data_IF_026222900185
#
_entry.id   IF_026222900185
#
_cell.length_a   1.000
_cell.length_b   1.000
_cell.length_c   1.000
_cell.angle_alpha   90.00
_cell.angle_beta   90.00
_cell.angle_gamma   90.00
#
_symmetry.space_group_name_H-M   'P 1'
#
loop_
_entity.id
_entity.type
_entity.pdbx_description
1 polymer ?
#
# COMPACT_ATOMS: atom_id res chain seq x y z
N UNK A 1 -33.86 15.62 -2.54
CA UNK A 1 -34.06 13.48 -3.17
C UNK A 1 -32.58 13.13 -3.53
N UNK A 2 -32.26 11.78 -3.39
CA UNK A 2 -30.65 11.40 -3.46
C UNK A 2 -31.06 10.68 -4.62
N UNK A 3 -30.01 10.33 -5.01
CA UNK A 3 -29.31 10.14 -6.55
C UNK A 3 -30.12 8.56 -6.55
N UNK A 4 -29.92 7.37 -5.80
CA UNK A 4 -30.30 6.19 -5.45
C UNK A 4 -31.76 6.24 -5.47
N UNK A 5 -32.45 7.00 -5.20
CA UNK A 5 -33.58 7.50 -5.61
C UNK A 5 -34.07 7.43 -6.88
N UNK A 6 -33.78 8.12 -7.55
CA UNK A 6 -34.17 8.23 -9.16
C UNK A 6 -33.46 7.13 -10.05
N UNK A 7 -32.46 6.33 -9.48
CA UNK A 7 -32.19 4.81 -10.42
C UNK A 7 -33.21 3.41 -9.67
N UNK A 8 -34.09 4.09 -9.08
CA UNK A 8 -34.97 2.80 -8.47
C UNK A 8 -34.46 2.22 -7.19
N UNK A 9 -32.92 2.60 -6.71
CA UNK A 9 -32.50 1.52 -5.90
C UNK A 9 -32.89 2.28 -4.56
N UNK A 10 -33.47 1.06 -3.75
CA UNK A 10 -33.85 0.99 -2.32
C UNK A 10 -32.55 1.19 -1.78
N UNK A 11 -32.64 1.74 -0.38
CA UNK A 11 -31.24 2.29 0.69
C UNK A 11 -30.94 0.86 1.21
N UNK A 12 -31.91 0.00 1.03
CA UNK A 12 -31.44 -1.68 2.17
C UNK A 12 -30.93 -2.67 1.35
N UNK A 13 -30.39 -2.55 0.06
CA UNK A 13 -29.68 -3.60 -0.29
C UNK A 13 -29.09 -4.41 0.40
N UNK A 14 -28.99 -5.75 -0.15
CA UNK A 14 -28.45 -6.86 1.06
C UNK A 14 -26.95 -7.32 0.16
N UNK A 15 -26.92 -7.37 -1.25
CA UNK A 15 -25.95 -7.54 -1.85
C UNK A 15 -25.85 -6.86 -3.08
N UNK A 16 -24.88 -6.90 -2.85
CA UNK A 16 -23.86 -5.97 -4.22
C UNK A 16 -24.68 -6.52 -5.90
N UNK A 17 -24.33 -7.70 -5.52
CA UNK A 17 -24.76 -8.68 -7.07
C UNK A 17 -25.74 -7.73 -7.81
N UNK A 18 -27.59 -8.27 -6.61
CA UNK A 18 -28.69 -6.85 -7.04
C UNK A 18 -28.39 -5.87 -7.80
N UNK A 19 -27.40 -5.01 -7.09
CA UNK A 19 -27.25 -3.57 -7.30
C UNK A 19 -26.60 -3.51 -8.79
N UNK A 20 -25.63 -4.93 -9.14
CA UNK A 20 -25.20 -5.05 -10.63
C UNK A 20 -26.09 -5.63 -11.48
N UNK A 21 -26.87 -5.90 -11.07
CA UNK A 21 -27.83 -6.95 -11.99
C UNK A 21 -28.77 -5.64 -12.22
N UNK A 22 -29.22 -4.57 -11.93
CA UNK A 22 -29.96 -3.44 -11.66
C UNK A 22 -29.29 -2.19 -12.42
N UNK A 23 -27.55 -2.26 -12.44
CA UNK A 23 -27.26 -0.93 -13.01
C UNK A 23 -26.54 -1.41 -14.19
N UNK A 24 -26.03 -2.71 -14.38
CA UNK A 24 -24.96 -2.99 -15.57
C UNK A 24 -25.69 -2.54 -17.01
N UNK A 25 -27.30 -3.12 -16.93
CA UNK A 25 -27.94 -2.87 -18.20
C UNK A 25 -27.32 -0.94 -18.84
N UNK A 26 -28.32 -0.12 -17.92
CA UNK A 26 -28.03 1.00 -18.55
C UNK A 26 -26.28 1.51 -18.40
N UNK A 27 -26.02 0.89 -17.63
CA UNK A 27 -24.42 1.37 -17.84
C UNK A 27 -23.45 0.89 -19.00
N UNK A 28 -23.91 0.18 -19.47
CA UNK A 28 -23.82 -0.77 -20.84
C UNK A 28 -24.57 0.12 -22.09
N UNK A 29 -25.69 0.54 -22.11
CA UNK A 29 -26.71 0.97 -22.79
C UNK A 29 -25.29 2.78 -22.93
N UNK A 30 -25.58 3.27 -21.63
CA UNK A 30 -24.33 4.46 -22.17
C UNK A 30 -23.32 4.55 -22.28
N UNK A 31 -22.34 3.17 -22.20
CA UNK A 31 -21.33 2.59 -22.98
C UNK A 31 -21.09 2.62 -24.77
N UNK A 32 -22.52 2.25 -24.75
CA UNK A 32 -22.86 2.02 -26.14
C UNK A 32 -22.75 2.96 -27.17
N UNK A 33 -23.70 4.06 -26.64
CA UNK A 33 -24.05 5.18 -26.98
C UNK A 33 -22.76 6.51 -26.80
N UNK A 34 -22.00 6.32 -26.13
CA UNK A 34 -20.50 6.71 -26.33
C UNK A 34 -20.41 7.91 -25.08
N UNK A 35 -21.72 7.69 -24.09
CA UNK A 35 -21.41 8.35 -23.01
C UNK A 35 -20.48 8.74 -21.57
N UNK A 36 -20.42 7.33 -21.85
CA UNK A 36 -19.45 6.65 -20.99
C UNK A 36 -17.97 5.49 -21.48
N UNK A 37 -16.92 6.19 -21.14
CA UNK A 37 -15.80 5.14 -21.83
C UNK A 37 -15.75 3.47 -21.49
N UNK A 38 -16.36 3.97 -20.17
CA UNK A 38 -16.21 2.20 -19.16
C UNK A 38 -16.84 2.64 -18.15
N UNK A 39 -17.01 1.27 -17.34
CA UNK A 39 -16.89 1.49 -16.14
C UNK A 39 -16.81 -0.12 -15.29
N UNK A 40 -16.08 0.07 -13.89
CA UNK A 40 -15.67 -1.13 -13.34
C UNK A 40 -15.85 -0.92 -12.00
N UNK A 41 -16.13 -2.43 -11.04
CA UNK A 41 -16.17 -2.34 -9.81
C UNK A 41 -15.35 -2.75 -9.28
N UNK A 42 -14.20 -1.48 -8.13
CA UNK A 42 -13.34 -2.45 -7.45
C UNK A 42 -13.74 -2.23 -5.93
N UNK A 43 -13.05 -3.23 -5.56
CA UNK A 43 -13.25 -4.02 -4.17
C UNK A 43 -14.07 -5.17 -3.79
N UNK A 44 -14.28 -5.67 -2.46
CA UNK A 44 -15.45 -6.49 -2.01
C UNK A 44 -16.07 -6.24 -1.03
N UNK A 45 -17.44 -6.29 -0.81
CA UNK A 45 -18.43 -5.67 0.01
C UNK A 45 -19.15 -4.83 0.70
N UNK A 46 -18.47 -4.12 1.31
CA UNK A 46 -19.43 -3.18 2.06
C UNK A 46 -18.05 -2.08 1.28
N UNK A 47 -17.15 -2.26 1.21
CA UNK A 47 -16.25 -1.04 0.46
C UNK A 47 -16.23 -1.46 -1.22
N UNK A 48 -16.93 -2.06 -1.94
CA UNK A 48 -17.40 -2.48 -3.29
C UNK A 48 -17.39 -0.36 -3.32
N UNK A 49 -16.87 -0.12 -4.68
CA UNK A 49 -17.11 1.25 -5.53
C UNK A 49 -17.16 0.80 -7.03
N UNK A 50 -18.17 1.75 -7.28
CA UNK A 50 -18.41 1.88 -9.21
C UNK A 50 -17.92 2.93 -9.12
N UNK A 51 -16.79 2.80 -10.48
CA UNK A 51 -15.93 3.64 -11.06
C UNK A 51 -16.41 3.71 -12.74
N UNK A 52 -16.86 5.05 -12.73
CA UNK A 52 -17.08 5.25 -13.70
C UNK A 52 -16.11 6.36 -15.18
N UNK A 53 -15.94 5.84 -16.14
CA UNK A 53 -15.27 6.09 -16.43
C UNK A 53 -15.44 6.73 -17.63
N UNK A 54 -15.64 8.62 -17.29
CA UNK A 54 -16.36 9.54 -18.22
C UNK A 54 -15.58 9.31 -19.91
N UNK A 55 -16.73 9.36 -20.75
CA UNK A 55 -16.32 9.32 -22.44
C UNK A 55 -15.92 10.90 -22.50
N UNK A 56 -14.91 11.27 -22.54
CA UNK A 56 -13.92 12.75 -22.21
C UNK A 56 -15.26 13.61 -23.90
N UNK A 57 -16.78 14.14 -23.16
CA UNK A 57 -16.99 14.90 -24.17
C UNK A 57 -15.99 16.06 -24.71
N UNK A 58 -15.17 15.76 -25.79
CA UNK A 58 -14.52 17.28 -26.54
C UNK A 58 -16.15 17.60 -27.09
N UNK A 59 -17.13 18.71 -26.31
CA UNK A 59 -17.88 19.48 -27.04
C UNK A 59 -17.16 20.67 -26.53
N UNK A 60 -16.23 21.25 -27.37
CA UNK A 60 -15.68 22.68 -27.54
C UNK A 60 -17.16 23.47 -27.92
N UNK A 61 -17.65 23.58 -27.39
CA UNK A 61 -18.68 24.32 -27.05
C UNK A 61 -18.54 25.90 -25.92
N UNK A 62 -17.96 26.22 -25.62
CA UNK A 62 -17.88 27.05 -24.34
C UNK A 62 -17.75 28.98 -24.74
N UNK A 63 -18.59 29.61 -25.68
CA UNK A 63 -18.78 30.71 -26.07
C UNK A 63 -18.41 30.80 -23.97
N UNK A 64 -17.22 31.50 -23.88
CA UNK A 64 -17.64 32.71 -22.62
C UNK A 64 -15.83 32.98 -22.70
N UNK A 65 -16.11 34.67 -23.18
CA UNK A 65 -15.80 35.75 -22.61
C UNK A 65 -14.48 35.49 -22.02
N UNK A 66 -13.23 35.83 -22.17
CA UNK A 66 -12.18 36.52 -21.48
C UNK A 66 -12.41 35.96 -20.05
N UNK A 67 -11.33 35.50 -19.58
CA UNK A 67 -10.24 35.56 -18.18
C UNK A 67 -8.42 35.21 -18.32
N UNK A 68 -8.11 35.91 -18.89
CA UNK A 68 -6.67 35.82 -19.33
C UNK A 68 -5.68 35.38 -18.22
N UNK A 69 -5.92 33.52 -17.59
CA UNK A 69 -4.62 32.91 -17.12
C UNK A 69 -3.33 33.71 -17.42
N UNK A 70 -2.55 34.54 -16.88
CA UNK A 70 -1.39 34.44 -16.97
C UNK A 70 -0.25 33.37 -17.59
N UNK A 71 -0.12 32.97 -18.79
CA UNK A 71 0.75 31.89 -18.83
C UNK A 71 2.17 32.14 -18.78
N UNK A 72 2.43 31.51 -17.55
CA UNK A 72 3.63 32.05 -17.53
C UNK A 72 4.64 30.76 -18.14
N UNK A 73 5.76 31.22 -18.65
CA UNK A 73 6.61 30.71 -19.17
C UNK A 73 7.36 30.01 -18.00
N UNK A 74 7.50 28.55 -17.91
CA UNK A 74 7.60 27.82 -17.55
C UNK A 74 8.48 26.49 -18.90
N UNK A 75 9.15 26.91 -19.78
CA UNK A 75 9.74 26.57 -20.96
C UNK A 75 10.22 25.08 -21.08
N UNK A 76 11.20 24.23 -19.51
CA UNK A 76 12.37 23.60 -19.26
C UNK A 76 11.70 22.17 -18.80
N UNK A 77 10.22 22.05 -18.13
CA UNK A 77 9.92 21.47 -17.63
C UNK A 77 8.98 20.09 -18.33
N UNK A 78 8.39 20.58 -19.52
CA UNK A 78 7.27 19.76 -19.94
C UNK A 78 7.91 18.44 -20.31
N UNK A 79 9.45 18.62 -21.11
CA UNK A 79 9.36 17.51 -21.88
C UNK A 79 9.89 16.43 -20.94
N UNK A 80 10.65 16.57 -19.54
CA UNK A 80 11.20 15.70 -19.01
C UNK A 80 10.27 15.09 -18.18
N UNK A 81 9.45 15.47 -18.16
CA UNK A 81 7.45 14.97 -18.05
C UNK A 81 7.28 13.97 -18.46
N UNK A 82 7.00 14.08 -20.19
CA UNK A 82 6.78 13.44 -20.99
C UNK A 82 7.95 12.33 -21.00
N UNK A 83 8.80 12.69 -21.42
CA UNK A 83 9.91 11.52 -21.29
C UNK A 83 9.88 10.66 -20.08
N UNK A 84 9.68 11.02 -19.10
CA UNK A 84 9.42 9.95 -17.72
C UNK A 84 8.06 8.88 -18.01
N UNK A 85 6.90 9.82 -18.47
CA UNK A 85 5.41 9.06 -19.01
C UNK A 85 5.99 7.86 -20.19
N UNK A 86 6.49 7.91 -20.86
CA UNK A 86 6.74 7.15 -22.18
C UNK A 86 7.61 6.37 -21.03
N UNK A 87 8.98 6.34 -20.24
CA UNK A 87 9.64 5.36 -19.38
C UNK A 87 8.89 4.40 -18.20
N UNK A 88 8.31 4.69 -17.76
CA UNK A 88 7.31 4.47 -17.40
C UNK A 88 6.34 3.35 -17.75
N UNK A 89 5.36 3.97 -18.95
CA UNK A 89 4.67 3.09 -19.70
C UNK A 89 5.32 1.74 -20.21
N UNK A 90 6.78 2.25 -20.82
CA UNK A 90 7.42 0.55 -21.56
C UNK A 90 7.35 -0.21 -20.12
N UNK A 91 7.49 0.21 -19.00
CA UNK A 91 7.90 -0.29 -18.15
C UNK A 91 6.03 -1.33 -17.38
N UNK A 92 5.26 -0.92 -17.80
CA UNK A 92 3.46 -1.74 -17.91
C UNK A 92 3.08 -0.98 -16.77
N UNK A 93 3.42 0.50 -16.18
CA UNK A 93 2.87 1.11 -15.05
C UNK A 93 1.77 1.89 -16.19
N UNK A 94 0.18 1.82 -15.59
CA UNK A 94 -0.70 2.41 -16.09
C UNK A 94 -0.66 4.04 -16.55
N UNK A 95 -0.66 4.77 -17.63
CA UNK A 95 -0.48 6.40 -17.21
C UNK A 95 -1.47 7.11 -16.82
N UNK A 96 -2.71 6.87 -16.54
CA UNK A 96 -3.57 7.48 -16.04
C UNK A 96 -3.13 7.62 -14.64
N UNK A 97 -3.23 6.71 -14.10
CA UNK A 97 -2.38 6.35 -12.11
C UNK A 97 -1.19 7.21 -12.46
N UNK A 98 -0.77 7.63 -13.16
CA UNK A 98 0.56 7.95 -13.49
C UNK A 98 0.43 9.48 -13.25
N UNK A 99 -0.06 10.16 -14.20
CA UNK A 99 -0.58 12.19 -14.70
C UNK A 99 -0.68 12.38 -13.14
N UNK A 100 -1.93 11.62 -12.24
CA UNK A 100 -2.13 11.96 -11.15
C UNK A 100 -0.85 11.95 -10.39
N UNK A 101 -0.05 11.24 -10.09
CA UNK A 101 1.44 11.35 -9.46
C UNK A 101 1.93 12.32 -9.60
N UNK A 102 2.38 12.17 -11.06
CA UNK A 102 3.40 13.28 -11.35
C UNK A 102 3.07 15.10 -12.03
N UNK A 103 1.64 15.04 -11.85
CA UNK A 103 0.90 16.21 -11.20
C UNK A 103 1.42 16.94 -10.41
N UNK A 104 1.32 16.32 -9.55
CA UNK A 104 2.56 16.64 -7.94
C UNK A 104 3.58 17.32 -8.18
N UNK A 105 4.23 16.43 -8.41
CA UNK A 105 6.08 16.54 -8.72
C UNK A 105 6.60 18.13 -9.11
N UNK A 106 7.24 18.87 -8.65
CA UNK A 106 8.33 19.65 -9.32
C UNK A 106 9.83 18.77 -10.19
N UNK A 107 10.30 19.94 -10.63
CA UNK A 107 11.39 19.74 -11.43
C UNK A 107 12.28 18.66 -10.97
N UNK A 108 12.45 19.21 -9.72
CA UNK A 108 13.97 18.77 -9.21
C UNK A 108 12.94 16.71 -8.31
N UNK A 109 12.07 16.31 -8.11
CA UNK A 109 11.56 15.39 -8.14
C UNK A 109 11.18 14.83 -9.37
N UNK A 110 11.20 15.19 -9.96
CA UNK A 110 11.04 14.87 -11.71
C UNK A 110 12.40 13.80 -11.91
N UNK A 111 13.31 14.99 -11.91
CA UNK A 111 15.06 14.12 -12.06
C UNK A 111 15.19 13.29 -10.86
N UNK A 112 14.02 13.15 -9.99
CA UNK A 112 14.84 12.28 -9.21
C UNK A 112 13.89 10.50 -9.37
N UNK A 113 12.87 10.58 -9.53
CA UNK A 113 12.11 9.81 -10.45
C UNK A 113 12.65 9.29 -11.33
N UNK A 114 13.53 10.43 -12.58
CA UNK A 114 13.76 9.79 -13.93
C UNK A 114 15.70 8.62 -13.42
N UNK A 115 16.08 9.33 -12.01
CA UNK A 115 17.58 8.58 -11.04
C UNK A 115 16.51 7.12 -10.86
N UNK A 116 15.36 6.73 -9.98
CA UNK A 116 14.67 5.91 -9.34
C UNK A 116 14.31 5.01 -10.97
N UNK A 117 14.05 5.21 -11.91
CA UNK A 117 13.66 4.32 -13.09
C UNK A 117 14.96 3.63 -13.40
N UNK A 118 16.23 4.44 -13.79
CA UNK A 118 17.68 4.32 -14.00
C UNK A 118 17.93 3.21 -13.30
N UNK A 119 17.89 3.16 -11.30
CA UNK A 119 17.96 2.36 -10.80
C UNK A 119 17.04 1.04 -10.58
N UNK A 120 16.37 0.87 -10.81
CA UNK A 120 15.49 0.05 -11.28
C UNK A 120 15.66 -0.75 -12.45
N UNK A 121 16.22 -0.40 -13.65
CA UNK A 121 16.53 -1.01 -14.80
C UNK A 121 17.45 -1.83 -14.36
N UNK A 122 18.98 -1.17 -13.62
CA UNK A 122 19.81 -1.92 -12.91
C UNK A 122 19.65 -2.88 -11.97
N UNK A 123 18.53 -3.23 -10.80
CA UNK A 123 18.26 -4.24 -9.98
C UNK A 123 17.25 -5.11 -11.30
N UNK A 124 16.79 -4.86 -12.02
CA UNK A 124 16.16 -5.71 -13.36
C UNK A 124 17.28 -6.85 -13.68
N UNK A 125 18.50 -6.03 -14.60
CA UNK A 125 19.64 -6.49 -15.26
C UNK A 125 20.26 -7.30 -14.27
N UNK A 126 20.16 -6.87 -12.78
CA UNK A 126 20.73 -7.72 -11.82
C UNK A 126 20.14 -8.97 -11.19
N UNK A 127 18.54 -9.30 -11.79
CA UNK A 127 17.45 -10.31 -11.74
C UNK A 127 17.59 -10.22 -10.00
N UNK A 128 17.60 -8.79 -9.05
CA UNK A 128 17.73 -8.78 -7.87
C UNK A 128 16.39 -9.19 -7.34
N UNK A 129 16.94 -9.83 -5.78
CA UNK A 129 15.52 -10.40 -5.31
C UNK A 129 14.28 -9.37 -4.63
N UNK A 130 14.71 -8.05 -4.63
CA UNK A 130 13.88 -6.83 -4.31
C UNK A 130 12.95 -6.87 -5.04
N UNK A 131 13.41 -7.19 -6.46
CA UNK A 131 12.38 -6.55 -7.92
C UNK A 131 11.17 -7.97 -8.04
N UNK A 132 12.13 -9.18 -7.91
CA UNK A 132 11.57 -10.27 -8.95
C UNK A 132 10.46 -10.53 -8.07
N UNK A 133 9.62 -10.35 -7.01
CA UNK A 133 8.54 -10.75 -6.84
C UNK A 133 6.82 -9.63 -7.21
N UNK A 134 7.54 -8.96 -7.60
CA UNK A 134 6.52 -7.92 -8.33
C UNK A 134 7.03 -6.62 -8.81
N UNK A 135 7.71 -6.19 -10.15
CA UNK A 135 8.44 -5.46 -10.70
C UNK A 135 8.10 -4.42 -11.19
N UNK A 136 6.35 -4.25 -11.50
CA UNK A 136 5.59 -2.79 -11.94
C UNK A 136 5.41 -2.47 -10.67
N UNK A 137 4.87 -2.97 -9.61
CA UNK A 137 4.30 -2.72 -8.33
C UNK A 137 5.48 -2.16 -7.77
N UNK A 138 6.61 -2.78 -7.44
CA UNK A 138 7.62 -1.89 -6.84
C UNK A 138 8.29 -1.05 -7.55
N UNK A 139 8.35 -0.25 -8.99
CA UNK A 139 8.79 0.69 -9.33
C UNK A 139 7.37 1.88 -9.22
N UNK A 140 6.22 1.40 -9.54
CA UNK A 140 5.20 2.28 -9.46
C UNK A 140 5.18 2.77 -7.43
N UNK A 141 5.33 2.04 -6.90
CA UNK A 141 5.22 2.39 -5.12
C UNK A 141 6.61 3.56 -4.89
N UNK A 142 7.87 2.99 -5.59
CA UNK A 142 9.23 3.89 -5.60
C UNK A 142 8.57 5.21 -6.19
N UNK A 143 8.44 5.43 -7.11
CA UNK A 143 8.03 6.26 -7.54
C UNK A 143 7.08 7.31 -6.97
N UNK A 144 5.54 6.83 -6.48
CA UNK A 144 4.79 7.24 -5.69
C UNK A 144 5.73 8.10 -4.66
N UNK A 145 6.49 7.06 -4.11
CA UNK A 145 7.38 7.50 -2.41
C UNK A 145 8.15 8.30 -2.65
N UNK A 146 8.52 8.78 -4.50
CA UNK A 146 10.09 9.27 -4.46
C UNK A 146 10.85 10.69 -3.56
N UNK A 147 9.84 11.19 -2.56
CA UNK A 147 10.37 11.88 -1.51
C UNK A 147 11.31 10.94 -0.55
N UNK A 148 10.08 9.89 -0.18
CA UNK A 148 11.17 9.14 0.64
C UNK A 148 11.82 8.32 0.02
N UNK A 149 12.69 8.05 -0.90
CA UNK A 149 13.13 6.91 -1.63
C UNK A 149 15.07 7.36 -1.58
N UNK A 150 15.50 6.42 -0.75
CA UNK A 150 16.93 6.45 -1.26
C UNK A 150 17.61 5.80 -2.08
N UNK A 151 18.10 6.46 -2.93
CA UNK A 151 18.98 5.99 -3.96
C UNK A 151 20.39 5.68 -3.43
N UNK A 152 20.87 4.18 -3.49
CA UNK A 152 22.07 4.05 -3.26
C UNK A 152 23.66 4.40 -4.18
N UNK A 153 24.46 4.80 -3.65
CA UNK A 153 25.47 5.09 -5.01
C UNK A 153 25.43 6.22 -5.25
N UNK A 154 25.65 6.54 -6.42
CA UNK A 154 26.27 7.60 -8.03
C UNK A 154 25.12 8.39 -8.09
N UNK A 155 23.58 7.85 -8.04
CA UNK A 155 22.55 7.95 -8.42
C UNK A 155 21.83 9.42 -7.20
N UNK A 156 22.70 9.21 -6.28
CA UNK A 156 22.49 10.39 -5.21
C UNK A 156 23.14 11.49 -5.64
N UNK A 157 22.00 12.70 -6.11
CA UNK A 157 22.83 13.92 -6.51
C UNK A 157 23.72 14.07 -5.51
N UNK A 158 25.18 14.42 -5.48
CA UNK A 158 26.26 14.54 -4.60
C UNK A 158 26.04 15.61 -3.22
N UNK A 159 25.09 16.01 -3.05
CA UNK A 159 24.28 17.38 -2.22
C UNK A 159 23.83 16.86 -0.85
N UNK A 160 24.37 16.78 0.19
CA UNK A 160 23.78 16.84 1.76
C UNK A 160 23.40 15.02 1.72
N UNK A 161 24.44 14.22 1.92
CA UNK A 161 24.62 13.16 3.38
C UNK A 161 25.43 13.86 4.14
N UNK A 162 24.11 14.26 5.57
CA UNK A 162 24.61 14.43 6.17
C UNK A 162 25.70 13.07 6.91
N UNK A 163 26.81 13.83 7.05
CA UNK A 163 27.98 12.59 7.74
C UNK A 163 27.32 12.23 9.28
N UNK A 164 27.14 11.32 9.19
CA UNK A 164 26.36 10.33 10.77
C UNK A 164 28.08 9.75 10.71
N UNK A 165 28.79 9.90 11.79
CA UNK A 165 30.09 9.41 12.10
C UNK A 165 29.60 8.28 12.97
N UNK A 166 30.12 7.08 12.04
CA UNK A 166 30.29 5.72 12.53
C UNK A 166 31.20 5.88 13.38
N UNK A 167 30.16 5.11 14.84
CA UNK A 167 31.02 4.29 16.19
C UNK A 167 32.28 5.41 16.68
N UNK A 168 32.04 6.28 17.88
CA UNK A 168 32.89 6.60 18.94
C UNK A 168 32.24 6.35 19.81
N UNK A 169 33.06 5.75 21.03
CA UNK A 169 33.36 5.61 22.30
C UNK A 169 32.41 6.60 23.16
N UNK A 170 31.72 6.21 24.32
CA UNK A 170 31.77 6.57 25.45
C UNK A 170 32.94 7.72 25.81
N UNK A 171 32.46 9.10 25.73
CA UNK A 171 33.15 10.15 26.88
C UNK A 171 31.87 10.93 27.15
N UNK A 172 32.04 11.38 28.57
CA UNK A 172 31.32 13.00 28.83
C UNK A 172 31.79 13.56 28.33
N UNK A 173 30.97 14.64 27.56
CA UNK A 173 30.49 16.05 27.53
C UNK A 173 29.40 16.85 26.88
N UNK A 174 28.75 17.10 28.23
CA UNK A 174 27.54 18.43 28.02
C UNK A 174 27.94 19.52 26.93
N UNK A 175 26.71 19.65 26.46
CA UNK A 175 26.64 21.08 25.63
C UNK A 175 26.10 21.05 24.97
N UNK A 176 24.83 22.50 24.93
CA UNK A 176 23.80 22.33 24.75
C UNK A 176 23.69 23.56 23.23
N UNK A 177 23.50 22.32 22.22
CA UNK A 177 23.06 23.01 21.15
C UNK A 177 21.50 22.90 20.57
N UNK A 178 20.81 24.09 20.98
CA UNK A 178 19.43 24.28 20.25
C UNK A 178 19.15 23.84 18.75
N UNK A 179 18.49 22.55 18.59
CA UNK A 179 18.08 21.99 17.19
C UNK A 179 16.55 22.91 17.15
N UNK A 180 16.76 23.63 15.84
CA UNK A 180 15.89 23.95 15.08
C UNK A 180 15.22 22.45 14.70
N UNK A 181 13.66 22.30 15.58
CA UNK A 181 13.01 21.80 15.14
C UNK A 181 11.96 22.42 14.35
N UNK A 182 11.68 22.06 13.04
CA UNK A 182 11.27 22.77 11.98
C UNK A 182 10.41 20.88 11.98
N UNK A 183 8.90 21.18 13.28
CA UNK A 183 7.61 20.16 13.04
C UNK A 183 7.51 20.55 11.29
N UNK A 184 7.79 19.63 10.77
CA UNK A 184 7.06 19.22 9.15
C UNK A 184 5.86 18.41 9.60
N UNK A 185 5.19 18.70 10.55
CA UNK A 185 3.44 18.17 11.09
C UNK A 185 3.11 17.82 9.84
N UNK A 186 3.52 17.29 8.55
CA UNK A 186 3.01 16.57 7.59
C UNK A 186 1.80 15.34 8.50
N UNK A 187 0.62 15.63 8.46
CA UNK A 187 -0.34 14.53 8.95
C UNK A 187 0.12 12.94 8.38
N UNK A 188 0.83 12.27 9.26
CA UNK A 188 1.32 10.66 8.99
C UNK A 188 -0.33 10.23 10.14
N UNK A 189 -1.01 10.17 9.20
CA UNK A 189 -2.89 10.32 9.71
C UNK A 189 -2.48 8.99 10.16
N UNK A 190 -3.50 9.06 11.10
CA UNK A 190 -3.61 7.48 12.45
C UNK A 190 -3.76 6.05 11.85
N UNK A 191 -3.67 6.23 10.44
CA UNK A 191 -3.53 4.69 10.26
C UNK A 191 -1.95 4.31 10.13
N UNK A 192 -0.75 5.33 9.92
CA UNK A 192 0.45 4.78 10.08
C UNK A 192 0.65 4.23 11.47
N UNK A 193 0.22 4.81 12.20
CA UNK A 193 0.64 4.60 14.00
C UNK A 193 -0.55 2.99 14.22
N UNK A 194 -1.29 2.68 13.43
CA UNK A 194 -1.82 1.84 13.18
C UNK A 194 -1.23 0.62 12.92
N UNK A 195 -0.59 0.80 11.69
CA UNK A 195 0.11 -0.26 11.18
C UNK A 195 1.11 -0.56 11.58
N UNK A 196 1.97 0.28 12.21
CA UNK A 196 3.69 0.35 13.28
C UNK A 196 3.16 -0.47 14.28
N UNK A 197 1.73 -0.86 15.06
CA UNK A 197 1.13 -1.16 16.24
C UNK A 197 0.61 -3.04 16.15
N UNK A 198 0.20 -2.91 14.78
CA UNK A 198 0.41 -4.37 13.98
C UNK A 198 1.56 -4.84 13.67
N UNK A 199 2.13 -4.41 13.51
CA UNK A 199 3.90 -5.20 12.92
C UNK A 199 4.44 -5.76 14.31
N UNK A 200 4.67 -4.60 15.42
CA UNK A 200 4.49 -4.91 16.64
C UNK A 200 4.16 -5.91 16.97
N UNK A 201 2.93 -6.24 17.40
CA UNK A 201 1.40 -6.84 17.70
C UNK A 201 2.27 -8.94 17.06
N UNK A 202 2.21 -8.39 15.70
CA UNK A 202 2.57 -9.47 14.86
C UNK A 202 3.91 -10.41 15.41
N UNK A 203 5.01 -9.12 15.88
CA UNK A 203 5.89 -9.77 16.35
C UNK A 203 6.15 -10.29 17.94
N UNK A 204 5.53 -9.72 18.46
CA UNK A 204 5.11 -10.58 20.28
C UNK A 204 4.61 -12.12 19.99
N UNK A 205 3.47 -11.84 19.13
CA UNK A 205 2.89 -12.43 19.01
C UNK A 205 3.56 -14.24 18.32
N UNK A 206 4.28 -13.97 17.24
CA UNK A 206 5.47 -14.69 17.20
C UNK A 206 6.85 -14.92 17.92
N UNK A 207 6.90 -14.22 18.47
CA UNK A 207 7.84 -14.62 19.80
C UNK A 207 7.20 -15.18 20.82
N UNK A 208 6.13 -15.18 20.91
CA UNK A 208 5.18 -15.68 22.22
C UNK A 208 5.06 -17.54 21.83
N UNK A 209 4.34 -17.38 20.74
CA UNK A 209 4.51 -18.85 19.77
C UNK A 209 5.36 -19.29 20.10
N UNK A 210 6.75 -19.27 19.52
CA UNK A 210 7.68 -19.89 19.58
C UNK A 210 8.12 -20.30 21.23
N UNK A 211 8.04 -19.55 22.09
CA UNK A 211 8.13 -19.47 23.73
C UNK A 211 7.39 -20.86 24.23
N UNK A 212 6.04 -20.85 23.44
CA UNK A 212 4.83 -21.66 24.32
C UNK A 212 5.14 -23.13 23.59
N UNK A 213 6.05 -23.16 22.42
CA UNK A 213 6.39 -24.41 21.45
C UNK A 213 7.57 -24.83 22.15
N UNK A 214 8.64 -23.81 22.86
CA UNK A 214 9.48 -24.84 23.53
C UNK A 214 9.03 -25.08 25.28
N UNK A 215 8.11 -24.88 25.46
CA UNK A 215 7.50 -24.53 26.99
C UNK A 215 6.84 -26.11 27.24
N UNK A 216 5.86 -25.61 26.03
CA UNK A 216 4.94 -27.05 26.17
C UNK A 216 5.05 -28.30 26.52
N UNK A 217 4.40 -28.99 26.84
CA UNK A 217 4.63 -30.76 27.32
C UNK A 217 4.51 -30.75 25.78
N UNK A 218 5.45 -31.85 25.52
CA UNK A 218 5.62 -32.59 24.28
C UNK A 218 4.00 -33.29 23.95
N UNK A 219 3.35 -33.98 25.10
CA UNK A 219 1.97 -34.54 25.26
C UNK A 219 0.74 -33.53 24.62
N UNK A 220 1.40 -32.45 24.83
CA UNK A 220 -0.06 -31.55 24.40
C UNK A 220 0.24 -30.84 23.29
N UNK A 221 1.56 -31.06 22.61
CA UNK A 221 2.00 -30.54 21.48
C UNK A 221 1.34 -31.50 19.77
N UNK A 222 1.42 -32.52 20.60
CA UNK A 222 1.35 -34.05 19.95
C UNK A 222 -0.28 -33.90 19.58
N UNK A 223 -1.33 -33.96 20.57
CA UNK A 223 -2.50 -33.33 21.07
C UNK A 223 -2.82 -32.48 19.85
N UNK A 224 -2.35 -31.36 19.79
CA UNK A 224 -2.45 -30.13 19.37
C UNK A 224 -3.05 -30.23 17.29
N UNK A 225 -1.58 -30.49 17.57
CA UNK A 225 -0.52 -31.13 15.94
C UNK A 225 -1.91 -32.10 15.72
N UNK A 226 -2.02 -33.01 16.36
CA UNK A 226 -3.16 -34.57 15.80
C UNK A 226 -4.80 -33.81 15.85
N UNK A 227 -4.82 -33.33 16.26
CA UNK A 227 -6.15 -32.01 15.74
C UNK A 227 -6.14 -31.20 15.14
N UNK A 228 -4.92 -29.99 14.66
CA UNK A 228 -4.70 -29.60 13.37
C UNK A 228 -5.26 -30.61 12.44
N UNK A 229 -4.07 -31.38 12.31
CA UNK A 229 -3.77 -32.43 10.69
C UNK A 229 -5.20 -32.65 10.66
N UNK A 230 -6.08 -33.45 11.35
CA UNK A 230 -7.47 -33.90 11.40
C UNK A 230 -8.48 -32.50 11.00
N UNK A 231 -8.04 -31.55 11.00
CA UNK A 231 -9.14 -30.48 10.47
C UNK A 231 -8.44 -30.43 9.28
N UNK A 232 -7.08 -30.58 9.10
CA UNK A 232 -7.02 -30.19 7.71
C UNK A 232 -6.65 -30.91 6.43
N UNK A 233 -7.24 -31.99 6.86
CA UNK A 233 -7.17 -33.34 6.68
C UNK A 233 -7.75 -33.29 5.41
N UNK A 234 -8.70 -32.85 5.46
CA UNK A 234 -10.09 -32.52 3.94
C UNK A 234 -9.26 -31.23 2.88
N UNK A 235 -8.29 -30.81 3.16
CA UNK A 235 -7.23 -30.16 2.21
C UNK A 235 -5.93 -30.09 1.40
N UNK A 236 -5.61 -31.76 2.29
CA UNK A 236 -4.63 -32.26 1.71
C UNK A 236 -4.56 -32.31 0.15
N UNK A 237 -5.55 -32.96 -0.45
CA UNK A 237 -5.44 -32.72 -2.45
C UNK A 237 -5.04 -31.64 -2.56
N UNK A 238 -5.36 -30.34 -2.20
CA UNK A 238 -4.93 -29.03 -2.83
C UNK A 238 -3.96 -28.35 -2.74
N UNK A 239 -2.95 -28.87 -1.64
CA UNK A 239 -2.05 -28.17 -1.12
C UNK A 239 -0.64 -29.01 -1.42
N UNK A 240 0.48 -28.32 -1.90
CA UNK A 240 1.47 -29.07 -1.77
C UNK A 240 2.24 -29.79 -0.98
N UNK A 241 2.70 -30.79 -0.43
CA UNK A 241 2.54 -31.66 1.08
C UNK A 241 3.86 -30.35 1.80
N UNK A 242 5.08 -29.86 1.21
CA UNK A 242 5.95 -29.31 1.62
C UNK A 242 5.06 -27.61 2.62
N UNK A 243 3.80 -27.20 1.65
CA UNK A 243 3.48 -26.09 2.42
C UNK A 243 2.25 -26.33 3.20
N UNK A 244 1.82 -28.43 3.15
CA UNK A 244 0.89 -28.59 3.94
C UNK A 244 1.48 -28.38 5.37
N UNK A 245 2.96 -29.24 5.58
CA UNK A 245 3.53 -29.02 6.82
C UNK A 245 3.30 -27.75 7.45
N UNK A 246 3.57 -26.65 6.43
CA UNK A 246 3.68 -25.31 7.16
C UNK A 246 2.53 -24.63 7.30
N UNK A 247 1.49 -25.18 7.00
CA UNK A 247 -0.34 -25.03 6.91
C UNK A 247 -0.32 -25.66 8.51
N UNK A 248 0.25 -27.00 9.00
CA UNK A 248 -0.22 -27.74 10.41
C UNK A 248 0.89 -26.67 11.31
N UNK A 249 1.94 -26.87 11.09
CA UNK A 249 2.67 -26.20 12.11
C UNK A 249 1.91 -24.33 12.07
N UNK A 250 1.28 -23.44 11.26
CA UNK A 250 0.78 -22.63 11.61
C UNK A 250 -0.36 -22.85 12.51
N UNK A 251 -1.14 -23.73 12.31
CA UNK A 251 -2.25 -24.42 12.97
C UNK A 251 -1.98 -24.68 14.14
N UNK A 252 -0.93 -25.33 14.93
CA UNK A 252 -0.90 -25.50 15.76
C UNK A 252 -0.40 -24.04 16.70
N UNK A 253 0.58 -23.59 16.17
CA UNK A 253 0.76 -22.29 16.64
C UNK A 253 -0.13 -20.89 16.99
N UNK A 254 -1.27 -20.95 16.06
CA UNK A 254 -2.67 -20.12 16.64
C UNK A 254 -3.36 -21.18 17.60
N UNK A 255 -3.42 -22.58 17.64
CA UNK A 255 -3.98 -23.14 18.78
C UNK A 255 -3.14 -22.83 20.17
N UNK A 256 -2.05 -23.34 20.42
CA UNK A 256 -1.14 -22.73 21.42
C UNK A 256 -1.53 -21.50 21.86
N UNK A 257 -1.46 -20.69 20.45
CA UNK A 257 -1.94 -18.98 21.60
C UNK A 257 -3.65 -18.83 21.88
N UNK A 258 -4.42 -19.48 21.46
CA UNK A 258 -5.82 -19.56 21.87
C UNK A 258 -5.75 -20.21 23.20
N UNK A 259 -5.32 -21.29 23.64
CA UNK A 259 -5.11 -22.14 24.91
C UNK A 259 -4.67 -21.99 26.11
N UNK A 260 -3.13 -21.08 25.92
CA UNK A 260 -2.50 -19.97 26.64
C UNK A 260 -2.92 -18.41 26.92
N UNK A 261 -4.63 -18.68 26.15
CA UNK A 261 -5.47 -16.97 26.11
C UNK A 261 -4.45 -15.67 25.92
N UNK A 262 -4.04 -15.82 24.67
CA UNK A 262 -2.32 -14.48 24.15
C UNK A 262 -4.50 -13.83 23.85
N UNK A 263 -3.88 -12.71 24.17
CA UNK A 263 -4.79 -11.44 23.77
C UNK A 263 -4.72 -11.31 22.17
N UNK A 264 -5.72 -11.12 21.65
CA UNK A 264 -6.19 -10.50 20.05
C UNK A 264 -6.01 -8.85 19.59
N UNK A 265 -5.27 -9.16 18.87
CA UNK A 265 -4.88 -7.13 18.42
C UNK A 265 -5.40 -6.22 19.29
N UNK A 266 -6.51 -6.21 18.92
CA UNK A 266 -7.45 -5.22 19.77
C UNK A 266 -7.64 -5.35 21.27
N UNK A 267 -7.35 -6.40 22.14
CA UNK A 267 -6.99 -6.27 23.16
C UNK A 267 -6.04 -6.34 23.86
N UNK A 268 -4.85 -6.89 23.36
CA UNK A 268 -3.19 -6.47 22.79
C UNK A 268 -3.26 -5.00 23.27
N UNK A 269 -3.89 -3.94 22.21
CA UNK A 269 -3.74 -2.73 22.23
C UNK A 269 -4.15 -2.08 23.36
N UNK A 270 -5.70 -2.62 23.89
CA UNK A 270 -6.01 -1.95 25.32
C UNK A 270 -4.96 -2.50 26.34
N UNK A 271 -4.34 -3.91 26.63
CA UNK A 271 -3.60 -3.67 27.19
C UNK A 271 -2.72 -3.03 27.87
N UNK A 272 -2.22 -1.93 26.47
CA UNK A 272 -0.86 -1.02 26.48
C UNK A 272 -1.22 0.20 26.60
N UNK A 273 -2.14 0.43 26.30
CA UNK A 273 -3.03 1.75 26.28
C UNK A 273 -3.85 2.05 28.21
N UNK A 274 -4.08 1.15 28.58
CA UNK A 274 -4.08 1.02 29.98
C UNK A 274 -3.10 2.03 30.73
N UNK A 275 -3.12 2.91 31.61
CA UNK A 275 -2.07 3.57 32.50
C UNK A 275 -1.88 2.71 33.28
N UNK A 276 -0.56 2.50 33.58
CA UNK A 276 0.18 1.86 34.34
C UNK A 276 -0.05 2.60 35.63
N UNK A 277 -1.00 1.73 36.47
CA UNK A 277 -1.47 2.47 38.20
C UNK A 277 0.17 2.24 38.80
N UNK A 278 0.55 3.22 38.78
CA UNK A 278 1.78 2.71 39.70
C UNK A 278 1.16 2.93 41.18
#
# INVERSE_FOLDING_TARGET
MLAHEKLGISRNYKYLSSIRQQLDPALEELCEKGFLAGFRYEGKGRGAQLIVDSALRRTSISARKGRKKKKGEGKGGGNLRLEIEIMLEERGINPERLASVLDSYGEELLRKVKQIICYYDTLVEQNSRLVSKNRTGFLFRAVERARGFVLPGPFGSRGQVSIFPSQRRLTQSSDLGQANSYEDRGDCGEDDEVDRLRAQYLVERKREAKRLMSTAEPSILEKVRAEVERDLSKFRGNISESNFASVVDHGVEERLLKLFAFPGFDEWMLSRSAPRRS
#
